data_IF_756946446085
#
_entry.id   IF_756946446085
#
_cell.length_a   1.000
_cell.length_b   1.000
_cell.length_c   1.000
_cell.angle_alpha   90.00
_cell.angle_beta   90.00
_cell.angle_gamma   90.00
#
_symmetry.space_group_name_H-M   'P 1'
#
loop_
_entity.id
_entity.type
_entity.pdbx_description
1 polymer ?
#
# COMPACT_ATOMS: atom_id res chain seq x y z
N UNK A 1 -12.64 28.66 -15.50
CA UNK A 1 -11.20 27.45 -15.23
C UNK A 1 -10.03 27.91 -14.50
N UNK A 2 -9.43 29.44 -15.19
CA UNK A 2 -8.15 30.50 -15.08
C UNK A 2 -7.86 30.08 -13.49
N UNK A 3 -8.43 30.73 -12.82
CA UNK A 3 -8.63 30.84 -11.10
C UNK A 3 -8.43 29.29 -10.56
N UNK A 4 -8.75 28.20 -11.00
CA UNK A 4 -8.82 26.80 -10.32
C UNK A 4 -7.30 26.62 -10.95
N UNK A 5 -7.36 26.10 -12.76
CA UNK A 5 -5.47 25.91 -12.72
C UNK A 5 -4.74 26.94 -12.16
N UNK A 6 -4.33 28.14 -12.19
CA UNK A 6 -3.35 28.65 -10.93
C UNK A 6 -3.70 28.41 -9.97
N UNK A 7 -4.39 27.89 -9.19
CA UNK A 7 -4.41 27.01 -8.25
C UNK A 7 -3.71 25.62 -8.12
N UNK A 8 -4.13 25.27 -8.80
CA UNK A 8 -3.74 23.70 -9.18
C UNK A 8 -2.09 24.19 -9.58
N UNK A 9 -1.61 24.85 -10.59
CA UNK A 9 -0.24 25.33 -10.77
C UNK A 9 0.78 25.79 -9.66
N UNK A 10 0.09 26.20 -8.77
CA UNK A 10 0.73 26.66 -7.51
C UNK A 10 1.06 25.92 -6.50
N UNK A 11 0.13 25.19 -6.00
CA UNK A 11 -0.14 23.54 -5.42
C UNK A 11 0.96 23.00 -6.00
N UNK A 12 0.93 22.18 -7.20
CA UNK A 12 2.28 21.75 -8.00
C UNK A 12 3.89 22.46 -6.94
N UNK A 13 3.98 23.48 -7.85
CA UNK A 13 4.67 23.94 -7.40
C UNK A 13 5.53 24.10 -5.54
N UNK A 14 4.81 24.49 -5.11
CA UNK A 14 5.10 24.37 -3.31
C UNK A 14 5.30 22.76 -3.15
N UNK A 15 4.55 22.09 -3.78
CA UNK A 15 4.42 20.26 -3.60
C UNK A 15 6.43 20.15 -3.78
N UNK A 16 6.89 20.30 -5.35
CA UNK A 16 8.34 20.33 -5.64
C UNK A 16 8.80 21.10 -4.70
N UNK A 17 8.62 22.17 -3.87
CA UNK A 17 9.61 22.80 -3.41
C UNK A 17 9.49 22.34 -1.79
N UNK A 18 8.97 21.09 -1.40
CA UNK A 18 9.18 20.23 -0.33
C UNK A 18 7.93 20.87 0.99
N UNK A 19 7.15 22.12 0.42
CA UNK A 19 6.66 22.38 1.92
C UNK A 19 5.23 22.10 1.93
N UNK A 20 5.17 20.20 1.36
CA UNK A 20 4.22 20.01 1.75
C UNK A 20 4.15 18.97 3.50
N UNK A 21 3.87 19.79 4.47
CA UNK A 21 4.10 19.57 6.04
C UNK A 21 3.05 17.72 6.08
N UNK A 22 1.84 17.99 5.78
CA UNK A 22 1.05 16.45 5.67
C UNK A 22 0.99 15.63 4.71
N UNK A 23 1.52 15.76 3.81
CA UNK A 23 0.94 14.75 2.51
C UNK A 23 2.60 14.28 1.93
N UNK A 24 3.70 14.21 3.07
CA UNK A 24 4.64 13.55 2.58
C UNK A 24 4.21 12.09 2.26
N UNK A 25 4.20 11.71 1.35
CA UNK A 25 3.87 9.66 1.48
C UNK A 25 5.11 9.25 1.77
N UNK A 26 4.70 8.34 2.96
CA UNK A 26 6.04 7.84 3.73
C UNK A 26 5.89 6.65 2.61
N UNK A 27 7.84 6.71 2.50
CA UNK A 27 7.79 6.49 1.15
C UNK A 27 8.29 4.68 1.61
N UNK A 28 7.70 4.17 0.64
CA UNK A 28 7.90 2.58 0.56
C UNK A 28 9.03 2.37 0.54
N UNK A 29 10.11 1.61 1.71
CA UNK A 29 11.38 1.66 1.47
C UNK A 29 11.12 -0.54 0.81
N UNK A 30 11.20 -0.32 -0.29
CA UNK A 30 11.37 -1.71 -1.14
C UNK A 30 12.68 -2.29 -0.78
N UNK A 31 13.10 -3.43 -1.18
CA UNK A 31 13.91 -4.33 -0.69
C UNK A 31 15.44 -3.80 -1.45
N UNK A 32 16.09 -3.54 -0.41
CA UNK A 32 17.87 -2.46 -0.51
C UNK A 32 18.64 -3.52 -0.54
N UNK A 33 18.41 -4.80 -0.98
CA UNK A 33 19.38 -6.05 -0.30
C UNK A 33 19.54 -6.75 -1.70
N UNK A 34 20.29 -7.71 -1.81
CA UNK A 34 20.36 -8.47 -2.96
C UNK A 34 19.07 -9.71 -3.08
N UNK A 35 17.90 -9.31 -3.87
CA UNK A 35 16.88 -10.67 -3.99
C UNK A 35 17.13 -12.12 -4.16
N UNK A 36 16.23 -12.52 -3.44
CA UNK A 36 16.16 -14.16 -3.80
C UNK A 36 15.75 -14.79 -4.77
N UNK A 37 16.51 -15.11 -6.33
CA UNK A 37 16.24 -15.67 -7.28
C UNK A 37 14.94 -16.36 -7.79
N UNK A 38 14.96 -17.23 -7.04
CA UNK A 38 13.38 -17.64 -6.56
C UNK A 38 11.98 -17.05 -5.97
N UNK A 39 12.22 -16.27 -5.36
CA UNK A 39 11.32 -15.67 -4.31
C UNK A 39 11.31 -13.95 -4.08
N UNK A 40 11.04 -12.74 -5.24
CA UNK A 40 11.84 -12.08 -5.97
C UNK A 40 11.13 -10.69 -4.98
N UNK A 41 10.07 -11.53 -3.67
CA UNK A 41 9.91 -10.45 -2.98
C UNK A 41 10.00 -10.78 -1.52
N UNK A 42 11.69 -11.37 -1.41
CA UNK A 42 12.44 -11.78 0.01
C UNK A 42 13.73 -11.61 -0.47
N UNK A 43 14.43 -11.67 0.56
CA UNK A 43 15.98 -10.81 0.38
C UNK A 43 16.57 -12.28 0.21
N UNK A 44 18.15 -12.42 -0.49
CA UNK A 44 18.64 -13.29 -0.28
C UNK A 44 19.42 -13.66 0.61
N UNK A 45 19.52 -15.30 1.46
CA UNK A 45 19.80 -15.16 2.82
C UNK A 45 18.80 -15.38 3.61
N UNK A 46 17.45 -15.57 3.49
CA UNK A 46 16.41 -15.50 4.60
C UNK A 46 15.86 -17.26 3.87
N UNK A 47 16.09 -17.67 4.63
CA UNK A 47 15.85 -19.23 4.45
C UNK A 47 14.26 -19.67 4.88
N UNK A 48 13.16 -20.52 4.62
CA UNK A 48 12.24 -21.31 5.26
C UNK A 48 13.03 -22.96 6.44
N UNK A 49 12.82 -22.75 6.85
CA UNK A 49 12.64 -23.93 8.18
C UNK A 49 11.66 -24.35 8.84
N UNK A 50 12.13 -25.96 9.20
CA UNK A 50 10.68 -26.39 10.23
C UNK A 50 11.10 -25.98 11.60
N UNK A 51 10.86 -25.10 12.19
CA UNK A 51 10.35 -25.46 13.73
C UNK A 51 9.59 -26.35 14.36
N UNK A 52 10.10 -27.60 15.54
CA UNK A 52 9.27 -28.27 16.41
C UNK A 52 8.41 -27.52 17.03
N UNK A 53 7.23 -27.66 17.37
CA UNK A 53 5.92 -26.94 18.05
C UNK A 53 5.34 -25.48 16.91
N UNK A 54 6.18 -24.80 16.49
CA UNK A 54 6.02 -23.77 15.56
C UNK A 54 5.86 -24.19 14.20
N UNK A 55 5.84 -24.82 13.66
CA UNK A 55 6.00 -25.55 12.06
C UNK A 55 6.57 -24.33 11.19
N UNK A 56 6.38 -24.07 10.23
CA UNK A 56 7.20 -23.36 8.74
C UNK A 56 7.58 -21.92 9.75
N UNK A 57 8.97 -21.24 9.26
CA UNK A 57 9.32 -20.22 9.63
C UNK A 57 10.06 -19.98 8.75
N UNK A 58 10.59 -18.34 8.80
CA UNK A 58 11.28 -17.93 8.09
C UNK A 58 13.04 -17.62 9.01
N UNK A 59 13.74 -17.98 8.39
CA UNK A 59 15.44 -17.28 9.38
C UNK A 59 16.73 -16.86 8.32
N UNK A 60 16.96 -15.85 9.17
CA UNK A 60 18.74 -15.76 8.48
C UNK A 60 19.58 -16.35 8.72
N UNK A 61 19.85 -16.58 7.04
CA UNK A 61 21.29 -17.29 7.00
C UNK A 61 21.92 -16.56 6.44
N UNK A 62 22.37 -15.51 6.83
CA UNK A 62 23.40 -14.43 7.00
C UNK A 62 23.23 -13.12 8.07
N UNK A 63 23.84 -12.22 8.20
CA UNK A 63 23.55 -11.27 8.82
C UNK A 63 23.26 -10.18 7.85
N UNK A 64 22.02 -9.05 8.73
CA UNK A 64 21.47 -8.02 8.12
C UNK A 64 21.51 -7.00 8.70
N UNK A 65 21.83 -5.91 8.29
CA UNK A 65 22.06 -4.17 8.79
C UNK A 65 20.87 -3.95 8.93
N UNK A 66 20.60 -3.15 10.12
CA UNK A 66 19.92 -2.07 10.65
C UNK A 66 19.30 -1.06 8.98
N UNK A 67 18.41 -1.40 9.37
CA UNK A 67 17.45 -0.54 7.69
C UNK A 67 17.44 -1.56 6.47
N UNK A 68 18.17 -2.64 6.50
CA UNK A 68 17.99 -3.62 5.66
C UNK A 68 16.72 -4.15 5.67
N UNK A 69 15.45 -4.30 3.96
CA UNK A 69 14.26 -4.48 4.05
C UNK A 69 14.60 -6.05 3.81
N UNK A 70 13.86 -7.30 4.27
CA UNK A 70 14.02 -8.14 4.29
C UNK A 70 13.38 -9.25 3.16
N UNK A 71 11.92 -8.28 3.35
CA UNK A 71 10.61 -8.98 2.38
C UNK A 71 10.20 -7.88 2.24
N UNK A 72 9.60 -7.73 1.29
CA UNK A 72 8.61 -6.51 0.44
C UNK A 72 7.51 -7.73 -0.48
N UNK A 73 6.16 -7.81 0.33
CA UNK A 73 5.00 -8.42 -0.53
C UNK A 73 3.85 -7.98 -0.55
N UNK A 74 3.06 -7.98 -1.74
CA UNK A 74 1.53 -7.13 -2.02
C UNK A 74 1.15 -8.11 -1.22
N UNK A 75 0.56 -7.17 -0.53
CA UNK A 75 -1.14 -8.07 0.01
C UNK A 75 -2.04 -8.55 -1.20
N UNK A 76 -2.15 -9.66 -0.82
CA UNK A 76 -2.73 -10.80 -1.95
C UNK A 76 -4.84 -10.03 -1.74
N UNK A 77 -5.32 -9.75 -0.23
CA UNK A 77 -6.40 -9.03 -0.01
C UNK A 77 -5.99 -8.44 1.14
N UNK A 78 -7.00 -7.13 1.60
CA UNK A 78 -7.02 -5.98 2.53
C UNK A 78 -8.68 -6.01 2.16
N UNK A 79 -8.55 -6.41 3.64
CA UNK A 79 -10.15 -5.69 4.57
C UNK A 79 -10.25 -4.48 5.33
N UNK A 80 -10.24 -3.45 4.99
CA UNK A 80 -10.67 -2.26 6.27
C UNK A 80 -11.68 -2.39 7.17
N UNK A 81 -11.04 -1.86 8.34
CA UNK A 81 -11.66 -2.58 9.66
C UNK A 81 -13.08 -1.23 9.35
N UNK A 82 -14.13 -1.13 10.03
CA UNK A 82 -15.14 0.11 10.10
C UNK A 82 -15.04 1.41 10.28
N UNK A 83 -13.87 1.33 11.29
CA UNK A 83 -13.47 2.58 11.64
C UNK A 83 -12.63 3.45 10.99
N UNK A 84 -12.17 2.63 10.02
CA UNK A 84 -10.77 3.41 9.22
C UNK A 84 -11.43 3.74 7.77
N UNK A 85 -12.57 2.82 7.55
CA UNK A 85 -13.36 2.74 6.05
C UNK A 85 -12.85 3.57 5.25
N UNK A 86 -13.34 4.96 5.92
CA UNK A 86 -13.29 6.44 5.11
C UNK A 86 -12.04 7.33 5.47
N UNK A 87 -10.77 6.35 5.60
CA UNK A 87 -9.46 6.78 5.88
C UNK A 87 -8.54 6.39 5.07
N UNK A 88 -8.78 5.08 4.84
CA UNK A 88 -8.04 3.96 4.36
C UNK A 88 -8.52 3.57 3.03
N UNK A 89 -8.15 3.44 1.71
CA UNK A 89 -8.27 2.57 0.32
C UNK A 89 -8.49 1.33 0.72
N UNK A 90 -9.67 0.57 0.58
CA UNK A 90 -10.23 -0.67 0.64
C UNK A 90 -9.36 -1.50 0.11
N UNK A 91 -8.87 -1.07 -1.10
CA UNK A 91 -8.06 -2.20 -1.87
C UNK A 91 -6.10 -2.64 -1.36
N UNK A 92 -5.72 -1.09 -1.06
CA UNK A 92 -4.43 -0.70 -1.08
C UNK A 92 -3.81 -1.04 1.00
N UNK A 93 -5.26 -0.40 1.81
CA UNK A 93 -4.98 0.10 2.86
C UNK A 93 -4.30 1.12 3.13
N UNK A 94 -3.90 1.90 2.64
CA UNK A 94 -3.31 3.25 2.26
C UNK A 94 -4.07 4.43 2.92
N UNK A 95 -3.82 5.06 3.91
CA UNK A 95 -4.70 5.86 4.46
C UNK A 95 -4.30 7.21 2.76
N UNK A 96 -5.72 7.92 2.63
CA UNK A 96 -5.70 8.90 1.93
C UNK A 96 -6.28 10.34 2.55
N UNK A 97 -6.20 10.49 3.82
CA UNK A 97 -6.90 11.50 4.50
C UNK A 97 -8.03 12.36 4.13
N UNK A 98 -8.89 11.39 3.68
CA UNK A 98 -10.43 11.71 3.29
C UNK A 98 -10.30 12.19 1.63
N UNK A 99 -9.42 12.29 0.67
CA UNK A 99 -9.31 12.25 -0.18
C UNK A 99 -9.50 10.59 -0.75
N UNK A 100 -10.40 10.25 -0.79
CA UNK A 100 -10.43 8.96 -0.93
C UNK A 100 -11.79 9.05 -2.10
N UNK A 101 -11.98 7.72 -3.52
CA UNK A 101 -12.65 7.91 -4.20
C UNK A 101 -13.95 7.00 -4.40
N UNK A 102 -14.98 7.40 -3.67
CA UNK A 102 -16.43 6.05 -3.06
C UNK A 102 -16.56 5.14 -4.22
N UNK A 103 -16.97 4.29 -3.98
CA UNK A 103 -17.35 3.22 -4.93
C UNK A 103 -19.06 3.82 -5.34
N UNK A 104 -19.22 3.88 -6.60
CA UNK A 104 -20.26 4.54 -7.14
C UNK A 104 -21.63 3.89 -7.07
N UNK A 105 -21.39 2.71 -6.40
CA UNK A 105 -22.64 1.65 -5.90
C UNK A 105 -23.02 1.70 -4.80
N UNK A 106 -22.40 1.33 -3.97
CA UNK A 106 -22.30 1.35 -2.48
C UNK A 106 -21.91 2.58 -1.42
N UNK A 107 -21.02 3.05 -2.06
CA UNK A 107 -20.79 3.95 -1.49
C UNK A 107 -20.07 3.92 0.03
N UNK A 108 -19.65 2.25 0.86
CA UNK A 108 -18.65 2.03 1.75
C UNK A 108 -17.45 1.83 1.17
N UNK A 109 -17.52 1.22 0.42
CA UNK A 109 -15.83 1.17 0.31
C UNK A 109 -15.12 2.26 -0.72
N UNK A 110 -14.06 2.75 -0.26
CA UNK A 110 -13.36 3.91 -0.55
C UNK A 110 -11.93 3.53 -1.26
N UNK A 111 -11.72 4.30 -2.18
CA UNK A 111 -10.01 4.09 -3.04
C UNK A 111 -9.51 5.00 -3.46
N UNK A 112 -8.04 5.10 -2.87
CA UNK A 112 -7.05 6.30 -3.12
C UNK A 112 -6.47 6.74 -4.59
N UNK A 113 -7.06 5.98 -5.43
CA UNK A 113 -6.81 6.08 -6.88
C UNK A 113 -8.31 5.47 -7.99
N UNK A 114 -8.09 6.14 -9.08
CA UNK A 114 -9.12 5.19 -9.79
C UNK A 114 -9.09 3.55 -9.93
N UNK A 115 -7.14 3.41 -9.92
CA UNK A 115 -7.13 2.25 -10.78
C UNK A 115 -6.89 0.85 -9.23
N UNK A 116 -7.03 1.31 -7.98
CA UNK A 116 -7.45 0.87 -6.74
C UNK A 116 -8.88 1.07 -7.11
N UNK A 117 -9.62 1.32 -7.00
CA UNK A 117 -11.13 0.99 -7.77
C UNK A 117 -11.67 -0.04 -8.89
N UNK A 118 -10.74 -0.15 -9.79
CA UNK A 118 -11.41 -0.78 -11.28
C UNK A 118 -10.49 -2.20 -10.69
N UNK A 119 -9.49 -2.13 -10.06
CA UNK A 119 -8.62 -3.79 -9.81
C UNK A 119 -9.81 -4.68 -8.66
N UNK A 120 -10.04 -3.60 -7.48
CA UNK A 120 -10.51 -4.06 -6.12
C UNK A 120 -12.19 -4.21 -6.59
N UNK A 121 -12.82 -3.57 -7.70
CA UNK A 121 -14.22 -4.13 -8.46
C UNK A 121 -13.64 -5.06 -9.37
N UNK A 122 -12.56 -5.47 -9.78
CA UNK A 122 -12.57 -6.57 -10.73
C UNK A 122 -12.46 -7.98 -9.82
N UNK A 123 -12.01 -8.00 -8.62
CA UNK A 123 -11.09 -9.41 -7.64
C UNK A 123 -11.93 -9.26 -6.47
N UNK A 124 -12.32 -8.62 -6.33
CA UNK A 124 -13.05 -9.01 -4.36
C UNK A 124 -14.06 -7.69 -4.15
N UNK A 125 -14.23 -6.46 -4.37
CA UNK A 125 -15.51 -5.73 -4.02
C UNK A 125 -16.93 -6.13 -4.89
N UNK A 126 -16.74 -6.67 -6.25
CA UNK A 126 -17.94 -7.61 -6.84
C UNK A 126 -18.37 -8.16 -6.47
N UNK A 127 -18.46 -8.67 -5.04
CA UNK A 127 -18.91 -9.98 -4.16
C UNK A 127 -19.16 -9.49 -3.17
N UNK A 128 -18.77 -8.45 -2.49
CA UNK A 128 -19.83 -7.03 -1.43
C UNK A 128 -20.48 -6.12 -1.97
N UNK A 129 -20.42 -5.96 -2.77
CA UNK A 129 -20.74 -4.50 -3.07
C UNK A 129 -22.46 -4.49 -3.58
N UNK A 130 -23.38 -3.51 -2.32
CA UNK A 130 -24.19 -3.54 -2.62
C UNK A 130 -25.12 -4.57 -1.26
N UNK A 131 -24.10 -5.26 -0.55
CA UNK A 131 -24.86 -5.61 0.60
C UNK A 131 -24.65 -4.79 1.67
#
# INVERSE_FOLDING_TARGET
>A
MAKLDTREKNCRKKIDEGLAKDNVPCPRLGINVEVNPKIPFLAKGIGMKHYSGSGRGLVAERNFKAGDVILDEKTILSVVSVANRYLNCSHCGISNQHSLIPCPNCVHCMYCSEECLAEDKRLTHRFECGF
#
